data_IF_257325585751
#
_entry.id   IF_257325585751
#
_cell.length_a   1.000
_cell.length_b   1.000
_cell.length_c   1.000
_cell.angle_alpha   90.00
_cell.angle_beta   90.00
_cell.angle_gamma   90.00
#
_symmetry.space_group_name_H-M   'P 1'
#
loop_
_entity.id
_entity.type
_entity.pdbx_description
1 polymer ?
#
# COMPACT_ATOMS: atom_id res chain seq x y z
N UNK A 1 12.95 30.87 -5.57
CA UNK A 1 13.13 29.92 -3.95
C UNK A 1 14.24 29.69 -3.63
N UNK A 2 14.68 30.59 -2.45
CA UNK A 2 16.00 29.81 -2.02
C UNK A 2 16.12 28.99 -1.55
N UNK A 3 16.98 27.33 -1.68
CA UNK A 3 16.97 26.20 -1.09
C UNK A 3 16.99 26.52 -0.18
N UNK A 4 16.54 25.67 1.69
CA UNK A 4 16.61 25.88 2.57
C UNK A 4 17.43 24.65 3.25
N UNK A 5 18.80 25.08 3.02
CA UNK A 5 20.31 24.24 3.50
C UNK A 5 20.56 24.17 5.52
N UNK A 6 19.31 24.55 6.33
CA UNK A 6 19.51 24.17 7.32
C UNK A 6 18.69 22.55 7.74
N UNK A 7 19.33 22.26 7.94
CA UNK A 7 18.75 20.60 8.72
C UNK A 7 17.47 20.53 9.59
N UNK A 8 17.63 22.05 10.68
CA UNK A 8 16.63 22.25 11.78
C UNK A 8 15.16 22.89 10.71
N UNK A 9 15.56 23.36 10.19
CA UNK A 9 14.25 23.64 9.41
C UNK A 9 13.74 22.39 7.97
N UNK A 10 14.43 21.57 7.44
CA UNK A 10 13.72 20.61 6.58
C UNK A 10 13.09 19.75 7.29
N UNK A 11 13.57 19.49 8.67
CA UNK A 11 12.83 18.85 9.37
C UNK A 11 11.58 19.07 9.70
N UNK A 12 11.47 20.07 10.60
CA UNK A 12 10.22 20.93 10.67
C UNK A 12 9.52 20.71 9.11
N UNK A 13 10.10 21.45 8.05
CA UNK A 13 9.29 21.15 7.00
C UNK A 13 8.72 19.43 6.85
N UNK A 14 9.46 18.77 6.95
CA UNK A 14 9.11 17.05 6.40
C UNK A 14 7.94 17.07 7.75
N UNK A 15 7.99 17.10 8.85
CA UNK A 15 6.82 17.32 10.01
C UNK A 15 5.53 18.07 9.47
N UNK A 16 5.45 19.22 8.97
CA UNK A 16 4.75 20.15 8.44
C UNK A 16 4.02 19.16 7.01
N UNK A 17 4.71 18.50 6.06
CA UNK A 17 4.04 17.79 5.06
C UNK A 17 3.22 16.49 5.40
N UNK A 18 4.02 15.91 6.70
CA UNK A 18 3.37 14.84 7.43
C UNK A 18 1.93 15.01 8.21
N UNK A 19 1.71 16.07 8.74
CA UNK A 19 0.83 16.46 9.20
C UNK A 19 -0.63 16.84 7.82
N UNK A 20 0.46 17.80 7.27
CA UNK A 20 -0.72 18.22 5.71
C UNK A 20 -1.46 16.51 5.15
N UNK A 21 -0.37 16.18 4.94
CA UNK A 21 -0.51 14.63 4.50
C UNK A 21 -1.44 13.57 5.23
N UNK A 22 -1.46 13.65 6.57
CA UNK A 22 -2.77 13.46 7.39
C UNK A 22 -3.96 13.63 7.30
N UNK A 23 -3.88 14.98 7.43
CA UNK A 23 -4.99 15.35 6.93
C UNK A 23 -5.68 15.25 5.78
N UNK A 24 -5.20 15.52 4.73
CA UNK A 24 -5.46 14.86 3.40
C UNK A 24 -6.16 13.91 3.20
N UNK A 25 -5.06 12.99 3.92
CA UNK A 25 -5.73 11.45 4.32
C UNK A 25 -7.61 11.35 4.78
N UNK A 26 -7.25 11.71 5.58
CA UNK A 26 -8.79 11.45 6.71
C UNK A 26 -9.90 12.67 6.03
N UNK A 27 -9.68 13.79 5.47
CA UNK A 27 -10.42 14.28 4.21
C UNK A 27 -11.29 13.25 3.10
N UNK A 28 -9.93 12.38 2.20
CA UNK A 28 -10.04 12.12 1.14
C UNK A 28 -11.17 10.74 1.67
N UNK A 29 -10.57 10.19 2.67
CA UNK A 29 -11.50 8.90 3.52
C UNK A 29 -12.64 9.50 3.99
N UNK A 30 -12.85 10.77 4.80
CA UNK A 30 -14.61 11.02 5.09
C UNK A 30 -15.19 11.06 3.18
N UNK A 31 -14.70 11.89 3.01
CA UNK A 31 -15.75 11.91 1.33
C UNK A 31 -16.07 10.47 0.85
N UNK A 32 -15.31 9.71 1.02
CA UNK A 32 -15.06 8.14 0.11
C UNK A 32 -16.21 7.18 0.78
N UNK A 33 -15.90 7.86 2.34
CA UNK A 33 -16.69 7.24 3.44
C UNK A 33 -18.77 7.47 3.45
N UNK A 34 -18.57 8.93 3.18
CA UNK A 34 -19.94 9.71 2.80
C UNK A 34 -20.85 9.62 1.51
N UNK A 35 -19.77 9.52 0.00
CA UNK A 35 -20.18 8.82 -0.75
C UNK A 35 -20.72 7.43 -0.88
N UNK A 36 -19.94 6.58 0.15
CA UNK A 36 -20.31 5.50 -0.07
C UNK A 36 -21.46 4.48 0.92
N UNK A 37 -21.94 6.05 2.05
CA UNK A 37 -23.37 5.39 2.61
C UNK A 37 -24.55 5.80 1.77
N UNK A 38 -23.80 7.10 1.66
CA UNK A 38 -25.28 7.66 0.42
C UNK A 38 -25.29 7.47 -0.72
N UNK A 39 -24.91 7.20 -1.42
CA UNK A 39 -24.60 6.68 -3.20
C UNK A 39 -24.57 5.40 -3.51
N UNK A 40 -23.72 3.81 -1.98
CA UNK A 40 -23.48 2.99 -2.70
C UNK A 40 -21.80 2.82 -2.74
N UNK A 41 -21.47 1.45 -2.84
CA UNK A 41 -19.90 0.95 -3.10
C UNK A 41 -19.37 1.30 -4.26
N UNK A 42 -20.71 0.81 -5.25
CA UNK A 42 -20.18 0.65 -6.65
C UNK A 42 -19.71 2.60 -7.27
N UNK A 43 -20.30 3.38 -6.55
CA UNK A 43 -20.23 4.57 -7.16
C UNK A 43 -18.57 5.00 -6.21
N UNK A 44 -18.39 4.83 -5.37
CA UNK A 44 -17.19 4.62 -4.55
C UNK A 44 -15.61 4.65 -5.72
N UNK A 45 -16.06 3.37 -6.24
CA UNK A 45 -15.32 2.61 -6.92
C UNK A 45 -15.16 3.13 -8.23
N UNK A 46 -16.48 3.77 -8.42
CA UNK A 46 -16.12 4.53 -10.30
C UNK A 46 -15.87 5.73 -9.64
N UNK A 47 -15.64 6.22 -8.86
CA UNK A 47 -14.80 7.70 -8.23
C UNK A 47 -13.05 7.93 -8.54
N UNK A 48 -12.72 8.75 -9.50
CA UNK A 48 -11.42 8.75 -9.77
C UNK A 48 -10.39 9.07 -8.23
N UNK A 49 -10.97 9.33 -7.58
CA UNK A 49 -10.03 9.79 -5.81
C UNK A 49 -10.13 8.64 -5.12
N UNK A 50 -10.67 7.41 -5.37
CA UNK A 50 -10.80 6.26 -4.85
C UNK A 50 -9.39 5.67 -5.41
N UNK A 51 -9.47 5.73 -6.38
CA UNK A 51 -7.66 5.38 -7.57
C UNK A 51 -6.66 5.55 -7.21
N UNK A 52 -7.10 7.59 -6.87
CA UNK A 52 -5.92 8.48 -6.14
C UNK A 52 -5.30 7.91 -4.68
N UNK A 53 -6.53 7.86 -3.94
CA UNK A 53 -6.14 7.16 -2.76
C UNK A 53 -5.69 5.77 -2.60
N UNK A 54 -6.08 4.54 -2.99
CA UNK A 54 -5.85 3.55 -3.30
C UNK A 54 -4.33 3.09 -3.82
N UNK A 55 -3.68 4.18 -5.01
CA UNK A 55 -2.42 4.07 -5.46
C UNK A 55 -1.47 4.83 -4.47
N UNK A 56 -1.93 6.08 -3.91
CA UNK A 56 -0.91 6.70 -2.89
C UNK A 56 -0.82 5.85 -1.39
N UNK A 57 -1.91 5.07 -0.94
CA UNK A 57 -1.78 3.96 0.01
C UNK A 57 -0.83 2.92 -0.17
N UNK A 58 -0.30 2.27 -1.81
CA UNK A 58 0.35 1.42 -2.26
C UNK A 58 1.66 1.74 -2.45
N UNK A 59 2.02 3.30 -2.35
CA UNK A 59 3.15 3.91 -2.58
C UNK A 59 4.09 4.42 -0.99
N UNK A 60 2.89 4.76 -0.17
CA UNK A 60 3.30 5.01 1.20
C UNK A 60 3.76 3.59 1.65
N UNK A 61 2.76 2.72 1.65
CA UNK A 61 2.94 1.08 1.93
C UNK A 61 4.46 0.76 1.68
N UNK A 62 4.84 0.86 0.14
CA UNK A 62 6.30 0.42 -0.07
C UNK A 62 7.50 1.45 0.59
N UNK A 63 7.25 2.80 0.74
CA UNK A 63 8.15 3.32 1.48
C UNK A 63 8.06 2.82 2.67
N UNK A 64 7.25 2.17 3.50
CA UNK A 64 7.02 2.53 5.35
C UNK A 64 7.60 0.84 5.19
N UNK A 65 7.39 -0.42 4.19
CA UNK A 65 7.74 -1.73 3.81
C UNK A 65 9.53 -1.73 3.80
N UNK A 66 10.14 -0.64 2.99
CA UNK A 66 11.59 -0.40 2.60
C UNK A 66 11.82 -0.23 4.12
N UNK A 67 11.86 0.64 4.68
CA UNK A 67 12.46 1.47 6.21
C UNK A 67 12.34 -0.09 6.73
N UNK A 68 10.72 -0.71 7.16
CA UNK A 68 10.56 -2.05 7.49
C UNK A 68 11.86 -3.09 7.32
N UNK A 69 12.05 -3.53 6.53
CA UNK A 69 12.78 -4.65 6.11
C UNK A 69 13.97 -3.99 6.20
N UNK A 70 14.58 -2.60 6.16
CA UNK A 70 16.19 -2.13 6.37
C UNK A 70 16.46 -2.05 7.99
N UNK A 71 15.48 -2.11 8.58
CA UNK A 71 15.54 -2.31 10.10
C UNK A 71 15.02 -3.79 10.35
N UNK A 72 14.36 -4.32 10.09
CA UNK A 72 14.23 -6.01 10.52
C UNK A 72 15.73 -7.08 10.14
N UNK A 73 16.42 -6.69 8.68
CA UNK A 73 17.64 -7.37 8.37
C UNK A 73 18.78 -6.46 8.91
N UNK A 74 18.85 -5.46 9.68
CA UNK A 74 20.18 -4.88 10.57
C UNK A 74 20.08 -5.78 11.94
N UNK A 75 18.90 -5.82 12.41
CA UNK A 75 18.98 -6.88 13.71
C UNK A 75 18.54 -8.35 13.35
N UNK A 76 18.26 -9.15 11.80
CA UNK A 76 18.22 -10.85 12.60
C UNK A 76 18.27 -11.03 10.96
N UNK A 77 19.49 -12.06 10.35
CA UNK A 77 20.38 -11.94 9.58
C UNK A 77 19.88 -13.55 9.02
N UNK A 78 17.98 -13.71 8.96
CA UNK A 78 17.36 -15.09 8.51
C UNK A 78 17.33 -15.24 7.40
N UNK A 79 17.81 -16.67 6.99
CA UNK A 79 17.26 -17.14 5.44
C UNK A 79 16.15 -17.00 5.15
N UNK A 80 16.01 -16.36 3.73
CA UNK A 80 14.69 -15.99 3.07
C UNK A 80 13.43 -17.15 2.87
N UNK A 81 12.37 -16.64 3.28
CA UNK A 81 11.48 -18.01 3.13
C UNK A 81 10.24 -18.06 1.54
N UNK A 82 10.17 -19.05 1.20
CA UNK A 82 9.97 -19.11 -0.56
C UNK A 82 9.32 -18.00 -0.90
N UNK A 83 9.00 -17.55 -2.04
CA UNK A 83 8.24 -16.41 -2.64
C UNK A 83 6.81 -16.97 -2.89
N UNK A 84 6.81 -18.28 -3.60
CA UNK A 84 5.61 -18.71 -3.87
C UNK A 84 4.21 -18.69 -2.94
N UNK A 85 5.01 -18.29 -1.26
CA UNK A 85 3.77 -18.56 -0.08
C UNK A 85 3.31 -17.32 -0.17
N UNK A 86 4.34 -16.17 -0.56
CA UNK A 86 3.92 -14.59 -0.31
C UNK A 86 2.77 -14.10 -1.51
N UNK A 87 3.22 -15.01 -3.01
CA UNK A 87 1.95 -14.84 -3.65
C UNK A 87 1.10 -15.63 -3.63
N UNK A 88 0.59 -17.18 -2.99
CA UNK A 88 -0.20 -17.56 -2.60
C UNK A 88 -1.30 -16.73 -1.67
N UNK A 89 -0.76 -16.71 -0.38
CA UNK A 89 -1.27 -15.58 0.68
C UNK A 89 -1.79 -14.04 -0.74
N UNK A 90 -1.03 -13.26 -0.72
CA UNK A 90 -2.15 -11.95 -1.79
C UNK A 90 -3.44 -13.13 -2.70
N UNK A 91 -2.86 -13.98 -3.06
CA UNK A 91 -4.05 -14.34 -3.93
C UNK A 91 -5.31 -14.88 -3.11
N UNK A 92 -5.14 -15.83 -2.04
CA UNK A 92 -6.04 -15.85 -1.00
C UNK A 92 -6.84 -14.68 -0.63
N UNK A 93 -6.05 -13.80 -0.14
CA UNK A 93 -6.74 -12.35 0.70
C UNK A 93 -7.65 -11.51 -0.51
N UNK A 94 -7.06 -11.42 -1.91
CA UNK A 94 -7.71 -10.82 -2.99
C UNK A 94 -8.93 -11.85 -3.07
N UNK A 95 -9.03 -12.64 -3.19
CA UNK A 95 -10.18 -13.57 -3.00
C UNK A 95 -11.75 -13.94 -1.99
N UNK A 96 -10.85 -13.67 -0.50
CA UNK A 96 -11.26 -13.07 0.22
C UNK A 96 -12.24 -12.08 0.57
N UNK A 97 -11.69 -10.31 -0.19
CA UNK A 97 -12.30 -9.42 -0.24
C UNK A 97 -13.37 -9.43 -1.52
N UNK A 98 -13.03 -10.41 -2.48
CA UNK A 98 -13.78 -10.38 -3.67
C UNK A 98 -15.02 -11.50 -3.02
N UNK A 99 -15.10 -12.03 -2.34
CA UNK A 99 -16.28 -12.97 -1.41
C UNK A 99 -17.00 -12.18 -1.14
N UNK A 100 -16.33 -11.27 -0.17
CA UNK A 100 -17.18 -9.92 1.09
C UNK A 100 -18.29 -9.10 0.07
N UNK A 101 -17.44 -8.35 -1.21
CA UNK A 101 -18.45 -7.74 -2.11
C UNK A 101 -19.73 -8.79 -2.74
N UNK A 102 -19.70 -9.60 -2.94
CA UNK A 102 -20.53 -10.33 -3.20
C UNK A 102 -21.46 -10.73 -2.54
N UNK A 103 -21.48 -10.94 -1.00
CA UNK A 103 -22.49 -10.99 -0.12
C UNK A 103 -22.97 -9.67 0.51
N UNK A 104 -22.46 -8.50 -0.17
CA UNK A 104 -23.21 -7.13 -0.14
C UNK A 104 -24.56 -6.85 -0.62
N UNK A 105 -25.20 -6.49 0.16
CA UNK A 105 -26.97 -6.49 -0.82
C UNK A 105 -27.15 -5.34 -1.78
N UNK A 106 -25.73 -4.69 -2.27
CA UNK A 106 -25.22 -3.99 -3.08
C UNK A 106 -24.64 -4.20 -4.34
N UNK A 107 -23.97 -5.70 -4.03
CA UNK A 107 -23.07 -6.27 -4.64
C UNK A 107 -23.13 -6.46 -6.31
N UNK A 108 -22.24 -5.48 -6.98
CA UNK A 108 -22.87 -6.23 -8.57
C UNK A 108 -21.55 -6.99 -8.79
N UNK A 109 -21.56 -8.28 -9.54
CA UNK A 109 -20.48 -8.67 -10.13
C UNK A 109 -19.26 -7.94 -10.47
N UNK A 110 -19.35 -7.32 -10.77
CA UNK A 110 -18.56 -6.45 -11.72
C UNK A 110 -17.68 -5.82 -10.73
N UNK A 111 -18.29 -5.07 -9.53
CA UNK A 111 -17.50 -4.30 -8.90
C UNK A 111 -16.81 -4.95 -7.48
N UNK A 112 -17.10 -6.59 -7.63
CA UNK A 112 -16.53 -7.59 -6.62
C UNK A 112 -15.20 -8.04 -7.36
N UNK A 113 -15.40 -7.87 -8.82
CA UNK A 113 -13.80 -8.37 -9.93
C UNK A 113 -13.10 -6.93 -10.03
N UNK A 114 -13.45 -5.66 -9.63
CA UNK A 114 -12.64 -4.61 -9.36
C UNK A 114 -11.86 -4.79 -7.90
N UNK A 115 -12.77 -4.76 -7.22
CA UNK A 115 -12.20 -4.54 -5.56
C UNK A 115 -10.78 -5.51 -5.49
N UNK A 116 -11.81 -6.76 -5.90
CA UNK A 116 -10.94 -8.16 -5.27
C UNK A 116 -9.61 -8.04 -6.32
N UNK A 117 -9.47 -7.31 -7.00
CA UNK A 117 -8.33 -7.27 -8.76
C UNK A 117 -7.37 -6.44 -7.70
N UNK A 118 -7.86 -4.54 -7.34
CA UNK A 118 -7.49 -4.37 -6.98
C UNK A 118 -6.26 -4.42 -5.59
N UNK A 119 -7.10 -5.08 -4.54
CA UNK A 119 -6.44 -5.87 -3.83
C UNK A 119 -5.49 -6.52 -3.70
N UNK A 120 -6.02 -7.83 -5.18
CA UNK A 120 -4.69 -8.66 -5.06
C UNK A 120 -3.88 -7.85 -6.01
N UNK A 121 -3.84 -7.06 -6.76
CA UNK A 121 -2.86 -5.93 -7.38
C UNK A 121 -1.67 -5.23 -6.17
N UNK A 122 -2.72 -4.87 -5.29
CA UNK A 122 -2.04 -4.16 -4.24
C UNK A 122 -0.65 -4.94 -3.26
N UNK A 123 -1.64 -5.86 -2.64
CA UNK A 123 -0.67 -7.24 -2.29
C UNK A 123 0.24 -7.88 -3.06
N UNK A 124 0.20 -8.04 -4.23
CA UNK A 124 1.00 -8.58 -4.60
C UNK A 124 2.03 -7.91 -5.24
N UNK A 125 2.03 -6.54 -5.98
CA UNK A 125 3.21 -5.49 -5.97
C UNK A 125 3.78 -5.33 -4.50
N UNK A 126 3.38 -5.42 -3.43
CA UNK A 126 3.95 -5.33 -1.65
C UNK A 126 4.87 -6.35 -1.76
N UNK A 127 4.40 -7.59 -1.68
CA UNK A 127 5.33 -8.84 -2.00
C UNK A 127 6.07 -8.74 -2.96
N UNK A 128 5.72 -8.62 -4.29
CA UNK A 128 7.45 -8.40 -5.15
C UNK A 128 8.20 -7.34 -5.09
N UNK A 129 8.38 -6.27 -4.36
CA UNK A 129 8.95 -5.46 -3.90
C UNK A 129 9.58 -5.88 -2.62
N UNK A 130 8.86 -6.36 -1.84
CA UNK A 130 9.28 -7.04 -0.68
C UNK A 130 10.73 -8.31 -1.15
N UNK A 131 10.14 -8.84 -2.07
CA UNK A 131 11.21 -9.64 -2.80
C UNK A 131 12.48 -9.30 -3.44
N UNK A 132 11.88 -8.21 -3.98
CA UNK A 132 13.22 -7.82 -5.30
C UNK A 132 14.12 -6.75 -4.01
N UNK A 133 13.74 -6.05 -3.03
CA UNK A 133 14.66 -5.52 -2.13
C UNK A 133 15.00 -6.48 -1.43
N UNK A 134 14.53 -7.72 -1.12
CA UNK A 134 15.40 -8.73 -0.35
C UNK A 134 16.56 -9.66 -1.17
N UNK A 135 15.77 -10.00 -2.43
CA UNK A 135 17.46 -10.62 -3.72
C UNK A 135 18.28 -9.41 -3.90
N UNK A 136 17.89 -8.02 -3.93
CA UNK A 136 19.23 -7.48 -4.32
C UNK A 136 20.10 -7.02 -3.05
N UNK A 137 19.47 -7.13 -1.61
CA UNK A 137 20.42 -7.43 -0.71
C UNK A 137 21.47 -8.13 -0.28
N UNK A 138 21.18 -9.80 -0.82
CA UNK A 138 21.56 -11.00 -0.67
C UNK A 138 22.37 -11.36 -1.74
N UNK A 139 22.39 -10.58 -2.79
CA UNK A 139 23.48 -10.37 -3.94
C UNK A 139 24.47 -9.25 -3.77
N UNK A 140 24.36 -8.31 -2.56
CA UNK A 140 24.92 -7.19 -2.46
C UNK A 140 25.62 -7.88 -1.29
N UNK A 141 25.64 -8.67 -0.36
CA UNK A 141 26.04 -10.14 0.89
C UNK A 141 27.02 -10.81 -0.24
N UNK A 142 26.51 -11.43 -0.71
CA UNK A 142 27.39 -12.28 -1.47
C UNK A 142 28.71 -11.82 -2.20
N UNK A 143 28.88 -10.66 -2.78
CA UNK A 143 30.09 -10.00 -3.54
C UNK A 143 30.62 -9.17 -2.74
N UNK A 144 30.68 -9.23 -1.21
CA UNK A 144 30.97 -9.00 -0.32
C UNK A 144 32.38 -9.82 0.37
N UNK A 145 31.76 -11.24 0.50
CA UNK A 145 32.59 -12.48 0.98
C UNK A 145 33.80 -12.73 -0.05
#
# INVERSE_FOLDING_TARGET
MKIIKDERLIIQNLRNIRIAFLFQTICILGILIYDGISKGITHVTDNPLWLVFMGTSVILGYLNLRISVDEYETHNKKKQGPYYKNVFISLVVGVIFSVITILTPEGTVRDAVIIGGVMFGCFLFSFTVVYYLRKKRYDEFDDEE
#
